data_IF_043102853867
#
_entry.id   IF_043102853867
#
_cell.length_a   1.000
_cell.length_b   1.000
_cell.length_c   1.000
_cell.angle_alpha   90.00
_cell.angle_beta   90.00
_cell.angle_gamma   90.00
#
_symmetry.space_group_name_H-M   'P 1'
#
loop_
_entity.id
_entity.type
_entity.pdbx_description
1 polymer ?
#
# COMPACT_ATOMS: atom_id res chain seq x y z
N UNK A 1 6.25 13.76 -30.62
CA UNK A 1 5.79 12.27 -30.81
C UNK A 1 5.62 12.42 -28.87
N UNK A 2 5.01 12.10 -27.69
CA UNK A 2 5.45 11.68 -26.87
C UNK A 2 5.49 10.37 -26.28
N UNK A 3 6.64 10.15 -25.78
CA UNK A 3 6.64 8.64 -25.27
C UNK A 3 5.80 8.94 -24.09
N UNK A 4 4.66 8.22 -24.10
CA UNK A 4 4.15 7.50 -22.94
C UNK A 4 4.56 5.90 -22.60
N UNK A 5 5.84 6.56 -21.66
CA UNK A 5 6.16 5.77 -21.13
C UNK A 5 4.68 5.07 -20.18
N UNK A 6 4.12 3.80 -20.52
CA UNK A 6 3.30 3.26 -19.80
C UNK A 6 4.26 2.77 -18.67
N UNK A 7 4.63 3.24 -17.80
CA UNK A 7 5.12 2.63 -16.52
C UNK A 7 4.57 1.24 -16.34
N UNK A 8 4.70 -0.27 -16.86
CA UNK A 8 4.44 -1.00 -16.69
C UNK A 8 4.76 -1.12 -14.65
N UNK A 9 3.38 -0.95 -14.00
CA UNK A 9 3.45 -1.25 -12.83
C UNK A 9 4.52 -2.16 -12.53
N UNK A 10 5.26 -2.21 -11.91
CA UNK A 10 6.36 -3.40 -11.71
C UNK A 10 5.42 -4.62 -11.04
N UNK A 11 5.70 -5.92 -11.18
CA UNK A 11 4.44 -7.08 -10.35
C UNK A 11 4.22 -6.59 -9.17
N UNK A 12 5.65 -6.24 -8.41
CA UNK A 12 5.56 -6.21 -7.17
C UNK A 12 5.06 -5.34 -6.27
N UNK A 13 4.34 -4.21 -6.51
CA UNK A 13 4.29 -2.94 -6.29
C UNK A 13 2.81 -3.02 -5.35
N UNK A 14 2.54 -2.24 -4.61
CA UNK A 14 1.51 -2.23 -3.88
C UNK A 14 0.53 -1.44 -4.87
N UNK A 15 -0.76 -2.34 -4.62
CA UNK A 15 -1.61 -1.58 -5.54
C UNK A 15 -2.14 0.04 -5.50
N UNK A 16 -2.13 0.97 -6.34
CA UNK A 16 -2.83 2.16 -6.15
C UNK A 16 -4.20 2.40 -5.86
N UNK A 17 -4.87 3.61 -4.85
CA UNK A 17 -6.19 3.61 -4.74
C UNK A 17 -6.66 4.45 -5.89
N UNK A 18 -7.38 3.41 -6.88
CA UNK A 18 -8.09 4.30 -8.10
C UNK A 18 -9.22 4.83 -8.14
N UNK A 19 -9.69 6.24 -9.10
CA UNK A 19 -11.31 6.58 -8.54
C UNK A 19 -12.19 5.04 -8.70
N UNK A 20 -11.99 4.32 -9.23
CA UNK A 20 -12.85 2.94 -9.26
C UNK A 20 -12.96 2.39 -7.65
N UNK A 21 -12.00 2.43 -6.86
CA UNK A 21 -12.48 2.36 -5.46
C UNK A 21 -12.77 2.24 -4.34
N UNK A 22 -13.88 3.76 -4.67
CA UNK A 22 -15.30 4.85 -4.03
C UNK A 22 -14.20 5.10 -2.91
N UNK A 23 -13.50 5.26 -2.85
CA UNK A 23 -12.83 6.15 -1.68
C UNK A 23 -13.13 7.81 -1.80
N UNK A 24 -13.76 7.69 -2.35
CA UNK A 24 -14.35 9.48 -2.56
C UNK A 24 -15.36 9.62 -1.34
N UNK A 25 -15.98 11.08 -0.61
CA UNK A 25 -16.62 11.28 -0.09
C UNK A 25 -18.05 10.31 0.01
N UNK A 26 -18.41 10.66 -0.97
CA UNK A 26 -20.46 10.46 -1.31
C UNK A 26 -20.04 8.88 -1.05
N UNK A 27 -19.29 8.04 -1.98
CA UNK A 27 -19.09 6.90 -2.04
C UNK A 27 -18.92 5.57 -0.38
N UNK A 28 -18.34 6.91 0.14
CA UNK A 28 -17.82 6.61 1.66
C UNK A 28 -19.14 6.55 2.54
N UNK A 29 -20.03 7.34 2.59
CA UNK A 29 -20.87 7.75 3.15
C UNK A 29 -22.41 6.48 2.74
N UNK A 30 -21.72 5.97 1.56
CA UNK A 30 -22.85 4.61 1.31
C UNK A 30 -22.28 3.68 1.02
N UNK A 31 -21.49 2.92 1.35
CA UNK A 31 -20.88 1.89 1.33
C UNK A 31 -19.05 1.92 1.09
N UNK A 32 -18.47 1.92 2.69
CA UNK A 32 -17.69 1.67 2.52
C UNK A 32 -16.95 0.69 2.37
N UNK A 33 -17.02 -0.82 2.00
CA UNK A 33 -16.56 -1.76 2.15
C UNK A 33 -15.43 -1.93 1.04
N UNK A 34 -16.05 -1.11 -0.22
CA UNK A 34 -15.10 -1.06 -1.09
C UNK A 34 -14.00 -0.47 -0.90
N UNK A 35 -13.53 0.24 -0.76
CA UNK A 35 -12.63 1.12 -0.07
C UNK A 35 -11.57 0.69 0.49
N UNK A 36 -12.10 0.23 1.66
CA UNK A 36 -11.75 -0.57 2.81
C UNK A 36 -10.73 -1.89 2.05
N UNK A 37 -11.28 -2.64 1.83
CA UNK A 37 -11.30 -3.61 0.81
C UNK A 37 -9.93 -3.38 0.42
N UNK A 38 -9.88 -2.37 -0.51
CA UNK A 38 -8.45 -1.97 -1.37
C UNK A 38 -7.26 -1.58 -0.32
N UNK A 39 -8.05 -0.68 0.70
CA UNK A 39 -6.82 -0.16 1.61
C UNK A 39 -5.89 -1.59 2.27
N UNK A 40 -6.99 -2.21 2.58
CA UNK A 40 -6.55 -3.49 3.50
C UNK A 40 -5.45 -4.50 2.34
N UNK A 41 -5.59 -4.28 0.98
CA UNK A 41 -5.15 -5.53 -0.18
C UNK A 41 -3.61 -4.01 -0.20
N UNK A 42 -3.59 -2.82 -0.20
CA UNK A 42 -2.43 -2.32 -0.21
C UNK A 42 -1.47 -2.39 0.78
N UNK A 43 -2.19 -2.10 2.10
CA UNK A 43 -1.63 -1.86 3.51
C UNK A 43 -0.64 -3.53 3.67
N UNK A 44 -1.51 -4.55 3.24
CA UNK A 44 -0.93 -5.70 3.30
C UNK A 44 0.65 -5.64 2.44
N UNK A 45 0.51 -5.38 0.84
CA UNK A 45 1.72 -5.33 -0.21
C UNK A 45 2.35 -4.35 0.32
N UNK A 46 2.42 -3.22 1.00
CA UNK A 46 3.71 -2.77 2.01
C UNK A 46 4.25 -3.09 2.67
N UNK A 47 3.18 -3.85 3.50
CA UNK A 47 3.93 -4.84 4.79
C UNK A 47 5.01 -5.98 4.49
N UNK A 48 4.08 -6.53 3.20
CA UNK A 48 5.14 -7.42 2.65
C UNK A 48 6.55 -7.07 1.72
N UNK A 49 6.51 -5.43 1.14
CA UNK A 49 7.08 -5.30 0.56
C UNK A 49 8.49 -4.78 1.65
N UNK A 50 7.83 -4.28 2.91
CA UNK A 50 9.14 -3.74 3.62
C UNK A 50 9.65 -4.84 4.65
N UNK A 51 9.10 -6.30 4.52
CA UNK A 51 9.94 -7.55 4.44
C UNK A 51 10.50 -8.02 3.98
N UNK A 52 11.16 -7.54 2.33
CA UNK A 52 11.08 -7.75 0.97
C UNK A 52 12.90 -7.73 1.00
N UNK A 53 13.68 -8.14 0.14
CA UNK A 53 14.89 -8.00 0.22
C UNK A 53 15.22 -6.25 -0.45
N UNK A 54 14.51 -5.30 -1.09
CA UNK A 54 14.98 -4.12 -1.79
C UNK A 54 14.96 -3.17 -0.15
N UNK A 55 14.16 -3.77 1.11
CA UNK A 55 14.45 -3.03 2.21
C UNK A 55 15.77 -3.92 3.18
N UNK A 56 15.59 -4.99 2.92
CA UNK A 56 16.73 -6.26 3.81
C UNK A 56 17.72 -5.07 4.61
N UNK A 57 18.92 -4.02 3.57
CA UNK A 57 20.29 -3.40 4.43
C UNK A 57 19.39 -2.49 4.67
N UNK A 58 18.26 -2.02 4.35
CA UNK A 58 17.74 -0.72 5.27
C UNK A 58 16.51 -1.21 5.64
N UNK A 59 16.76 -2.04 6.62
CA UNK A 59 15.00 -2.16 7.20
C UNK A 59 14.40 -0.94 8.29
N UNK A 60 13.15 -1.17 7.94
CA UNK A 60 12.24 0.35 8.43
C UNK A 60 11.11 -0.60 9.63
N UNK A 61 11.55 -1.12 10.60
CA UNK A 61 10.77 -1.68 11.55
C UNK A 61 10.18 -0.67 12.49
N UNK A 62 9.69 0.68 12.37
CA UNK A 62 8.35 1.30 12.86
C UNK A 62 7.90 1.43 12.17
N UNK A 63 7.94 1.58 10.09
CA UNK A 63 6.78 1.49 9.45
C UNK A 63 6.47 0.03 9.01
N UNK A 64 7.12 -0.88 9.06
CA UNK A 64 6.26 -2.11 9.09
C UNK A 64 5.56 -2.37 10.38
N UNK A 65 5.74 -2.07 11.83
CA UNK A 65 5.34 -2.30 12.80
C UNK A 65 3.76 -1.27 12.69
N UNK A 66 4.00 0.00 11.86
CA UNK A 66 2.81 0.98 12.11
C UNK A 66 1.77 0.32 10.60
N UNK A 67 2.25 -0.27 9.78
CA UNK A 67 1.48 -1.31 8.57
C UNK A 67 0.61 -2.20 9.28
N UNK A 68 1.71 -2.74 10.24
CA UNK A 68 1.02 -4.22 10.76
C UNK A 68 -0.49 -3.72 11.81
N UNK A 69 0.32 -2.51 12.38
CA UNK A 69 -1.26 -1.75 13.53
C UNK A 69 -2.46 -1.81 12.38
N UNK A 70 -1.93 -0.87 11.37
CA UNK A 70 -3.30 -0.51 10.57
C UNK A 70 -4.37 -1.42 9.93
N UNK A 71 -3.46 -2.42 9.33
CA UNK A 71 -3.63 -3.84 8.88
C UNK A 71 -4.50 -4.28 9.40
N UNK A 72 -4.35 -4.20 11.47
CA UNK A 72 -5.36 -5.14 12.09
C UNK A 72 -6.98 -4.11 12.33
N UNK A 73 -6.69 -2.87 12.41
CA UNK A 73 -7.36 -2.19 12.21
C UNK A 73 -9.01 -2.08 11.13
N UNK A 74 -8.32 -2.06 10.30
CA UNK A 74 -9.30 -2.20 8.58
C UNK A 74 -9.65 -3.68 8.39
N UNK A 75 -9.01 -4.38 9.51
CA UNK A 75 -9.53 -5.88 9.17
C UNK A 75 -11.22 -6.61 9.71
N UNK A 76 -12.00 -6.87 9.20
CA UNK A 76 -13.13 -7.55 9.36
C UNK A 76 -12.35 -9.08 9.90
N UNK A 77 -12.11 -9.63 11.20
CA UNK A 77 -11.89 -10.87 11.42
C UNK A 77 -10.43 -11.43 12.79
N UNK A 78 -10.21 -12.04 13.08
CA UNK A 78 -9.18 -12.27 14.06
C UNK A 78 -8.60 -13.25 13.33
N UNK A 79 -7.07 -12.88 13.42
CA UNK A 79 -6.10 -13.42 12.65
C UNK A 79 -4.74 -12.29 12.02
N UNK A 80 -3.62 -12.49 12.07
CA UNK A 80 -2.13 -12.01 11.30
C UNK A 80 -2.45 -12.73 9.69
N UNK A 81 -2.81 -11.57 8.68
CA UNK A 81 -2.75 -11.82 7.50
C UNK A 81 -1.22 -12.32 7.20
N UNK A 82 -1.30 -13.46 5.92
CA UNK A 82 0.25 -14.01 5.69
C UNK A 82 0.58 -13.68 5.21
N UNK A 83 2.16 -13.36 5.12
CA UNK A 83 3.10 -12.67 4.66
C UNK A 83 3.27 -13.07 3.06
N UNK A 84 2.70 -12.69 2.15
CA UNK A 84 3.18 -13.08 0.55
C UNK A 84 4.70 -13.05 0.36
N UNK A 85 5.14 -13.93 -0.41
CA UNK A 85 6.79 -13.56 -1.04
C UNK A 85 6.56 -12.58 -2.36
N UNK A 86 7.09 -11.65 -2.38
CA UNK A 86 7.67 -10.77 -3.69
C UNK A 86 8.44 -11.31 -4.41
N UNK A 87 8.01 -11.52 -6.10
CA UNK A 87 9.36 -11.80 -6.65
C UNK A 87 10.60 -10.94 -6.27
N UNK A 88 11.88 -11.43 -6.21
CA UNK A 88 12.73 -11.10 -5.70
C UNK A 88 13.47 -10.13 -6.95
N UNK A 89 14.23 -8.90 -6.48
CA UNK A 89 14.28 -7.79 -7.09
C UNK A 89 16.20 -7.85 -7.10
N UNK A 90 16.42 -7.50 -8.54
CA UNK A 90 18.16 -7.30 -8.96
C UNK A 90 18.41 -6.58 -7.70
N UNK A 91 19.78 -6.96 -6.99
CA UNK A 91 21.19 -5.99 -5.94
C UNK A 91 20.86 -4.59 -6.71
N UNK A 92 21.16 -4.55 -8.16
CA UNK A 92 21.43 -3.31 -8.57
C UNK A 92 20.29 -2.27 -8.90
N UNK A 93 18.78 -2.82 -8.47
CA UNK A 93 17.56 -2.22 -8.66
C UNK A 93 17.09 -1.46 -7.46
N UNK A 94 17.41 -2.35 -6.70
CA UNK A 94 17.00 -2.43 -4.93
C UNK A 94 17.14 -0.66 -4.19
N UNK A 95 18.15 -0.37 -4.53
CA UNK A 95 18.05 1.28 -4.35
C UNK A 95 17.13 2.08 -4.67
N UNK A 96 16.56 1.97 -6.25
CA UNK A 96 15.79 2.52 -6.60
C UNK A 96 14.15 1.99 -6.70
N UNK A 97 14.12 0.99 -6.48
CA UNK A 97 12.82 0.36 -5.70
C UNK A 97 12.69 0.96 -4.56
N UNK A 98 13.12 0.95 -3.49
CA UNK A 98 13.10 1.56 -2.20
C UNK A 98 12.65 2.83 -2.36
N UNK A 99 13.25 4.09 -2.84
CA UNK A 99 13.16 5.32 -3.37
C UNK A 99 11.80 5.51 -3.67
N UNK A 100 11.05 4.70 -4.75
CA UNK A 100 9.86 4.60 -5.61
C UNK A 100 8.86 4.10 -4.59
N UNK A 101 9.32 3.19 -3.63
CA UNK A 101 8.33 2.82 -2.92
C UNK A 101 8.18 3.52 -1.93
N UNK A 102 8.84 4.27 -1.38
CA UNK A 102 8.75 5.34 -0.39
C UNK A 102 7.61 6.73 -0.54
N UNK A 103 8.21 6.67 -1.89
CA UNK A 103 7.56 8.47 -2.48
C UNK A 103 6.30 7.59 -3.03
N UNK A 104 5.91 6.26 -3.31
CA UNK A 104 4.47 6.01 -3.35
C UNK A 104 3.67 5.61 -2.16
N UNK A 105 4.13 5.27 -0.70
CA UNK A 105 3.76 5.06 -0.12
C UNK A 105 3.36 6.50 0.94
N UNK A 106 3.74 7.69 0.59
CA UNK A 106 3.64 8.96 1.04
C UNK A 106 1.97 9.33 0.44
N UNK A 107 2.18 9.00 -1.15
CA UNK A 107 1.06 9.20 -1.60
C UNK A 107 -0.13 8.77 -1.04
N UNK A 108 0.00 7.13 -0.90
CA UNK A 108 -0.91 6.05 -0.34
C UNK A 108 -1.41 7.21 0.80
N UNK A 109 -0.64 7.02 1.70
CA UNK A 109 -1.12 7.37 2.88
C UNK A 109 -1.58 9.38 3.02
N UNK A 110 -1.58 9.81 2.09
CA UNK A 110 -2.42 11.09 2.47
C UNK A 110 -3.87 10.76 1.79
N UNK A 111 -3.76 9.68 0.94
CA UNK A 111 -5.47 9.60 0.54
C UNK A 111 -5.89 8.60 1.69
N UNK A 112 -5.52 7.69 2.05
CA UNK A 112 -5.93 7.06 3.61
C UNK A 112 -6.06 7.67 4.54
N UNK A 113 -5.32 8.85 4.89
CA UNK A 113 -6.01 9.09 6.42
C UNK A 113 -7.13 10.70 5.90
N UNK A 114 -7.42 11.15 4.40
CA UNK A 114 -8.40 11.91 4.06
C UNK A 114 -9.77 10.62 4.29
N UNK A 115 -9.57 9.06 4.00
CA UNK A 115 -10.55 8.15 3.85
C UNK A 115 -11.04 8.23 5.79
N UNK A 116 -9.98 8.05 6.54
CA UNK A 116 -10.05 7.78 7.83
C UNK A 116 -10.85 8.95 8.42
N UNK A 117 -10.04 10.11 8.54
CA UNK A 117 -10.45 11.56 8.51
C UNK A 117 -11.95 11.63 8.04
N UNK A 118 -12.50 11.42 7.02
CA UNK A 118 -13.78 11.46 6.52
C UNK A 118 -14.78 10.49 7.71
N UNK A 119 -14.34 9.57 7.97
CA UNK A 119 -15.21 8.62 8.01
C UNK A 119 -15.27 8.49 10.02
N UNK A 120 -14.69 9.24 10.23
CA UNK A 120 -14.54 9.41 11.97
C UNK A 120 -14.93 10.71 12.18
N UNK A 121 -15.41 11.79 11.29
CA UNK A 121 -16.16 13.04 11.36
C UNK A 121 -18.09 12.66 11.35
#
# INVERSE_FOLDING_TARGET
EGLQLLEEEPQNWPPRIRCSDACDPLSLESNHTRCLHRIRQALQHYRDLLGSDIFREQPQPQLETTMEQLLRHVQDGHGRPPRHLLAPTDEWEQPLQRHLALKRLRSFAAVISRVFNHGAR
#
